data_IF_299769088667
#
_entry.id   IF_299769088667
#
_cell.length_a   1.000
_cell.length_b   1.000
_cell.length_c   1.000
_cell.angle_alpha   90.00
_cell.angle_beta   90.00
_cell.angle_gamma   90.00
#
_symmetry.space_group_name_H-M   'P 1'
#
loop_
_entity.id
_entity.type
_entity.pdbx_description
1 polymer ?
#
# COMPACT_ATOMS: atom_id res chain seq x y z
N UNK A 1 -13.59 -35.98 38.94
CA UNK A 1 -12.30 -35.55 38.96
C UNK A 1 -12.27 -34.41 38.18
N UNK A 2 -12.09 -32.97 38.95
CA UNK A 2 -11.47 -31.56 38.60
C UNK A 2 -10.71 -31.63 37.74
N UNK A 3 -9.31 -32.16 38.31
CA UNK A 3 -8.40 -32.49 37.27
C UNK A 3 -8.14 -33.03 36.16
N UNK A 4 -9.35 -33.72 35.71
CA UNK A 4 -9.01 -34.18 34.06
C UNK A 4 -9.88 -32.96 33.31
N UNK A 5 -10.82 -32.42 34.27
CA UNK A 5 -11.49 -31.79 33.47
C UNK A 5 -11.33 -30.22 33.23
N UNK A 6 -10.00 -29.89 34.49
CA UNK A 6 -9.30 -28.96 34.11
C UNK A 6 -8.41 -28.68 32.92
N UNK A 7 -7.69 -30.50 32.69
CA UNK A 7 -6.84 -30.33 31.60
C UNK A 7 -7.61 -30.52 30.40
N UNK A 8 -8.64 -31.26 30.12
CA UNK A 8 -9.79 -30.87 29.22
C UNK A 8 -9.56 -29.41 28.79
N UNK A 9 -10.15 -28.54 29.89
CA UNK A 9 -10.57 -26.99 29.52
C UNK A 9 -9.11 -26.38 28.96
N UNK A 10 -7.83 -26.87 30.24
CA UNK A 10 -6.64 -25.79 29.10
C UNK A 10 -6.23 -26.28 27.59
N UNK A 11 -6.69 -28.05 27.44
CA UNK A 11 -6.59 -28.43 26.55
C UNK A 11 -7.80 -27.40 25.24
N UNK A 12 -8.54 -26.89 25.17
CA UNK A 12 -9.03 -26.73 24.92
C UNK A 12 -8.77 -25.00 24.03
N UNK A 13 -8.87 -24.79 25.00
CA UNK A 13 -7.96 -23.15 25.19
C UNK A 13 -6.78 -23.08 24.28
N UNK A 14 -5.97 -23.54 24.30
CA UNK A 14 -4.76 -24.26 24.03
C UNK A 14 -5.19 -24.32 22.20
N UNK A 15 -6.04 -25.45 22.03
CA UNK A 15 -6.45 -25.34 20.19
C UNK A 15 -7.10 -24.11 20.04
N UNK A 16 -7.57 -23.78 21.02
CA UNK A 16 -8.20 -22.01 20.46
C UNK A 16 -7.65 -21.28 19.93
N UNK A 17 -6.88 -20.84 20.97
CA UNK A 17 -5.68 -19.67 21.08
C UNK A 17 -4.83 -20.69 19.47
N UNK A 18 -4.37 -21.46 19.70
CA UNK A 18 -3.51 -22.03 18.29
C UNK A 18 -4.35 -21.97 16.53
N UNK A 19 -5.57 -21.72 16.78
CA UNK A 19 -6.41 -21.92 15.53
C UNK A 19 -6.49 -20.01 15.16
N UNK A 20 -6.72 -19.23 16.17
CA UNK A 20 -6.36 -17.76 16.32
C UNK A 20 -5.01 -16.92 15.46
N UNK A 21 -4.24 -17.93 16.08
CA UNK A 21 -3.07 -18.22 15.18
C UNK A 21 -2.69 -18.21 14.27
N UNK A 22 -3.33 -19.62 13.66
CA UNK A 22 -3.24 -20.05 12.34
C UNK A 22 -4.10 -19.04 11.67
N UNK A 23 -5.17 -18.52 11.87
CA UNK A 23 -6.46 -17.49 10.69
C UNK A 23 -5.35 -15.96 10.88
N UNK A 24 -4.59 -15.67 12.05
CA UNK A 24 -4.16 -14.51 11.74
C UNK A 24 -2.64 -14.69 10.70
N UNK A 25 -1.93 -15.14 11.04
CA UNK A 25 -1.38 -15.56 10.23
C UNK A 25 -1.37 -16.10 8.75
N UNK A 26 -2.58 -16.46 8.27
CA UNK A 26 -3.22 -16.44 6.97
C UNK A 26 -3.56 -15.16 6.45
N UNK A 27 -4.10 -14.58 7.28
CA UNK A 27 -4.45 -12.95 7.18
C UNK A 27 -3.32 -12.02 6.62
N UNK A 28 -2.54 -12.40 8.07
CA UNK A 28 -0.66 -12.17 7.30
C UNK A 28 -0.21 -12.16 5.85
N UNK A 29 -0.40 -13.25 5.50
CA UNK A 29 0.12 -13.66 4.48
C UNK A 29 -0.66 -13.46 3.60
N UNK A 30 -2.02 -13.20 3.22
CA UNK A 30 -2.80 -12.31 2.34
C UNK A 30 -2.61 -10.95 2.21
N UNK A 31 -2.17 -10.16 3.51
CA UNK A 31 -1.73 -9.07 3.39
C UNK A 31 -0.71 -8.26 3.04
N UNK A 32 0.33 -9.50 2.92
CA UNK A 32 1.60 -9.34 2.31
C UNK A 32 1.58 -9.22 0.58
N UNK A 33 1.34 -10.33 0.43
CA UNK A 33 0.71 -10.91 -0.80
C UNK A 33 -0.17 -8.95 -1.68
N UNK A 34 -0.90 -8.77 -0.91
CA UNK A 34 -2.10 -7.62 -1.49
C UNK A 34 -0.70 -6.18 -0.95
N UNK A 35 0.27 -6.14 -0.18
CA UNK A 35 1.10 -5.24 -0.31
C UNK A 35 1.96 -5.47 -1.59
N UNK A 36 2.89 -6.72 -2.07
CA UNK A 36 3.65 -6.87 -3.35
C UNK A 36 2.79 -6.28 -4.35
N UNK A 37 1.64 -6.79 -4.16
CA UNK A 37 1.02 -6.33 -5.47
C UNK A 37 0.59 -4.97 -5.95
N UNK A 38 0.30 -4.24 -4.89
CA UNK A 38 0.28 -2.63 -4.53
C UNK A 38 1.54 -2.09 -4.92
N UNK A 39 3.34 -2.64 -4.46
CA UNK A 39 4.02 -2.12 -4.36
C UNK A 39 4.34 -1.92 -5.93
N UNK A 40 3.66 -3.11 -6.81
CA UNK A 40 4.07 -3.03 -8.21
C UNK A 40 3.49 -2.06 -9.13
N UNK A 41 1.74 -2.05 -8.52
CA UNK A 41 1.29 -0.73 -9.38
C UNK A 41 1.60 0.32 -8.73
N UNK A 42 2.37 0.79 -8.00
CA UNK A 42 2.74 1.97 -7.46
C UNK A 42 4.04 2.24 -8.16
N UNK A 43 5.26 1.58 -8.60
CA UNK A 43 6.40 1.02 -9.47
C UNK A 43 5.85 1.55 -10.96
N UNK A 44 4.53 0.68 -11.58
CA UNK A 44 3.72 1.24 -12.91
C UNK A 44 3.37 2.79 -13.42
N UNK A 45 2.96 3.25 -11.89
CA UNK A 45 2.30 4.49 -11.92
C UNK A 45 3.61 5.29 -11.94
N UNK A 46 4.69 5.32 -11.37
CA UNK A 46 6.09 6.06 -11.35
C UNK A 46 6.28 5.91 -12.37
N UNK A 47 6.29 5.09 -13.11
CA UNK A 47 7.07 5.07 -14.51
C UNK A 47 6.24 5.77 -15.56
N UNK A 48 4.72 5.46 -15.70
CA UNK A 48 4.20 6.49 -16.51
C UNK A 48 4.10 7.81 -16.30
N UNK A 49 4.32 8.59 -14.68
CA UNK A 49 4.78 9.58 -14.46
C UNK A 49 5.38 10.04 -14.90
N UNK A 50 6.51 9.06 -15.15
CA UNK A 50 8.49 9.92 -15.58
C UNK A 50 7.73 10.05 -17.40
N UNK A 51 7.57 8.99 -17.72
CA UNK A 51 6.99 8.81 -19.26
C UNK A 51 5.99 10.00 -19.41
N UNK A 52 5.31 10.55 -19.21
CA UNK A 52 4.60 11.58 -19.40
C UNK A 52 5.24 12.87 -19.16
N UNK A 53 5.76 13.18 -18.15
CA UNK A 53 6.45 14.34 -17.86
C UNK A 53 7.55 14.13 -18.92
N UNK A 54 8.22 13.44 -19.71
CA UNK A 54 9.20 12.99 -20.86
C UNK A 54 8.25 13.83 -21.82
N UNK A 55 7.41 12.97 -22.34
CA UNK A 55 6.41 13.46 -23.31
C UNK A 55 6.23 15.15 -23.02
N UNK A 56 5.69 15.76 -22.27
CA UNK A 56 5.01 17.47 -22.00
C UNK A 56 6.58 18.07 -21.77
N UNK A 57 7.36 17.60 -21.59
CA UNK A 57 8.59 17.98 -21.80
C UNK A 57 9.79 18.46 -23.00
N UNK A 58 9.34 17.55 -24.02
CA UNK A 58 9.52 17.34 -25.43
C UNK A 58 8.99 18.27 -26.12
N UNK A 59 7.15 18.02 -25.90
CA UNK A 59 6.09 19.01 -26.50
C UNK A 59 6.09 20.58 -25.61
N UNK A 60 6.65 20.93 -25.09
CA UNK A 60 6.97 22.47 -24.36
C UNK A 60 8.62 22.67 -24.52
N UNK A 61 9.53 22.04 -25.61
CA UNK A 61 11.14 22.22 -25.98
C UNK A 61 10.46 22.61 -27.47
N UNK A 62 9.25 21.39 -28.26
CA UNK A 62 8.96 21.66 -29.48
C UNK A 62 8.35 23.25 -29.70
N UNK A 63 7.44 23.22 -28.66
CA UNK A 63 6.65 25.11 -28.87
C UNK A 63 7.86 25.59 -28.41
N UNK A 64 8.75 26.27 -27.43
CA UNK A 64 10.26 26.89 -27.90
C UNK A 64 10.49 26.82 -28.94
N UNK A 65 10.87 25.66 -29.96
CA UNK A 65 11.39 25.92 -31.15
C UNK A 65 10.50 26.63 -32.29
N UNK A 66 9.01 26.96 -31.84
CA UNK A 66 8.61 27.68 -32.71
C UNK A 66 8.66 29.41 -32.51
N UNK A 67 9.80 29.47 -32.09
CA UNK A 67 10.08 30.94 -31.80
C UNK A 67 11.11 31.70 -32.96
N UNK A 68 11.24 30.36 -34.20
CA UNK A 68 12.25 30.34 -34.99
C UNK A 68 10.81 31.26 -36.34
N UNK A 69 9.45 31.23 -35.95
CA UNK A 69 8.44 31.55 -36.82
C UNK A 69 8.17 32.79 -36.08
N UNK A 70 8.13 34.09 -36.64
CA UNK A 70 7.02 35.33 -36.64
C UNK A 70 5.68 35.58 -37.05
N UNK A 71 4.96 34.71 -37.46
CA UNK A 71 3.94 34.90 -38.20
C UNK A 71 2.84 35.00 -37.32
N UNK A 72 1.83 35.89 -37.36
CA UNK A 72 0.83 36.24 -35.91
C UNK A 72 0.01 34.63 -35.70
N UNK A 73 -0.35 33.94 -36.96
CA UNK A 73 -0.97 32.56 -36.70
C UNK A 73 -0.10 31.84 -35.41
N UNK A 74 1.37 31.57 -35.96
CA UNK A 74 2.58 30.68 -35.20
C UNK A 74 2.13 31.08 -33.92
N UNK A 75 2.64 32.63 -33.65
CA UNK A 75 2.41 33.28 -32.30
C UNK A 75 1.13 32.98 -31.18
N UNK A 76 -0.20 32.96 -32.46
CA UNK A 76 -1.42 32.28 -31.16
C UNK A 76 -1.19 30.90 -31.22
N UNK A 77 -0.52 29.94 -31.93
CA UNK A 77 -1.22 28.63 -31.80
C UNK A 77 0.23 28.40 -30.68
N UNK A 78 1.46 29.02 -30.55
CA UNK A 78 2.44 28.66 -29.55
C UNK A 78 1.58 29.15 -27.95
N UNK A 79 1.23 29.97 -28.00
CA UNK A 79 0.44 30.67 -27.03
C UNK A 79 -0.61 29.45 -26.15
N UNK A 80 -1.46 28.84 -27.35
CA UNK A 80 -2.43 27.94 -27.06
C UNK A 80 -1.89 26.50 -26.94
N UNK A 81 -0.92 26.13 -27.27
CA UNK A 81 0.04 25.16 -26.79
C UNK A 81 0.54 25.59 -25.76
N UNK A 82 0.92 26.21 -25.31
CA UNK A 82 1.90 26.85 -23.97
C UNK A 82 0.70 26.70 -22.79
N UNK A 83 -0.14 27.15 -23.05
CA UNK A 83 -1.16 26.59 -22.33
C UNK A 83 -1.86 25.51 -21.50
N UNK A 84 -1.63 25.00 -22.50
CA UNK A 84 -2.51 23.48 -22.49
C UNK A 84 -1.42 22.25 -21.75
N UNK A 85 0.01 22.91 -22.05
CA UNK A 85 1.18 21.95 -21.68
C UNK A 85 1.70 23.01 -20.54
N UNK A 86 1.45 23.50 -19.97
CA UNK A 86 2.10 24.05 -18.48
C UNK A 86 1.64 23.79 -17.12
N UNK A 87 2.42 23.12 -16.74
CA UNK A 87 2.65 22.62 -15.47
C UNK A 87 2.21 23.40 -14.15
N UNK A 88 2.47 24.89 -14.36
CA UNK A 88 2.27 25.68 -13.55
C UNK A 88 1.26 26.38 -13.43
N UNK A 89 0.19 26.18 -14.07
CA UNK A 89 -0.96 26.58 -14.58
C UNK A 89 -2.06 25.17 -13.93
N UNK A 90 -2.39 25.38 -12.76
CA UNK A 90 -3.73 24.76 -11.95
C UNK A 90 -4.74 23.75 -13.31
N UNK A 91 -4.80 25.27 -14.04
CA UNK A 91 -6.11 24.95 -14.79
C UNK A 91 -5.81 24.11 -16.28
N UNK A 92 -4.38 23.86 -16.68
CA UNK A 92 -4.19 22.89 -18.05
C UNK A 92 -4.46 21.76 -17.90
N UNK A 93 -4.70 21.28 -18.57
CA UNK A 93 -5.13 19.86 -19.29
C UNK A 93 -3.69 18.87 -18.90
N UNK A 94 -2.32 19.15 -18.82
CA UNK A 94 -1.17 19.41 -18.41
C UNK A 94 -0.89 18.65 -17.15
N UNK A 95 -1.43 19.67 -16.52
CA UNK A 95 -1.09 19.90 -14.98
C UNK A 95 -2.57 19.24 -14.01
N UNK A 96 -3.29 19.05 -14.84
CA UNK A 96 -4.24 18.05 -14.36
C UNK A 96 -4.36 17.05 -14.54
N UNK A 97 -3.86 16.13 -15.65
CA UNK A 97 -3.33 15.00 -15.91
C UNK A 97 -2.10 14.42 -14.76
N UNK A 98 -1.34 15.21 -14.21
CA UNK A 98 -0.45 14.71 -13.53
C UNK A 98 -1.10 14.86 -12.00
N UNK A 99 -1.77 15.74 -11.72
CA UNK A 99 -2.73 15.74 -10.44
C UNK A 99 -3.32 14.56 -10.42
N UNK A 100 -3.94 13.82 -11.31
CA UNK A 100 -4.63 12.90 -11.30
C UNK A 100 -3.90 11.42 -11.35
N UNK A 101 -2.76 11.42 -11.82
CA UNK A 101 -1.44 10.69 -11.94
C UNK A 101 -0.89 10.62 -10.42
N UNK A 102 -0.62 11.32 -9.70
CA UNK A 102 0.12 11.64 -8.20
C UNK A 102 -1.52 11.63 -7.04
N UNK A 103 -2.72 11.54 -7.72
CA UNK A 103 -4.01 11.26 -6.46
C UNK A 103 -3.57 10.01 -6.89
N UNK A 104 -3.54 9.02 -7.67
CA UNK A 104 -3.69 7.48 -7.72
C UNK A 104 -2.17 6.54 -7.32
N UNK A 105 -1.50 7.67 -7.44
CA UNK A 105 -0.18 7.14 -6.40
C UNK A 105 -0.15 7.44 -4.55
N UNK A 106 -1.26 8.32 -4.42
CA UNK A 106 -1.24 9.05 -2.91
C UNK A 106 -2.29 7.51 -2.60
N UNK A 107 -3.19 6.93 -3.11
CA UNK A 107 -4.37 6.16 -3.00
C UNK A 107 -3.58 4.69 -2.74
N UNK A 108 -2.67 4.82 -3.56
CA UNK A 108 -2.01 3.53 -3.64
C UNK A 108 -1.00 3.18 -2.37
N UNK A 109 -0.23 4.39 -2.05
CA UNK A 109 0.47 4.21 -1.09
C UNK A 109 0.01 4.61 0.12
N UNK A 110 -1.21 4.98 0.34
CA UNK A 110 -2.53 5.12 1.61
C UNK A 110 -2.90 3.50 1.56
N UNK A 111 -3.41 2.68 0.94
CA UNK A 111 -3.97 1.20 0.86
C UNK A 111 -2.61 0.31 1.42
N UNK A 112 -1.62 0.52 1.25
CA UNK A 112 -0.08 -0.10 1.66
C UNK A 112 0.25 -0.20 3.15
N UNK A 113 -0.31 1.42 3.37
CA UNK A 113 -0.43 1.94 5.18
C UNK A 113 -1.21 1.11 5.70
N UNK A 114 -2.56 1.32 4.96
CA UNK A 114 -3.35 0.84 6.40
C UNK A 114 -3.03 -0.76 6.41
N UNK A 115 -2.49 -1.94 5.15
CA UNK A 115 -2.25 -3.41 5.22
C UNK A 115 -0.92 -3.01 6.51
N UNK A 116 0.17 -2.20 6.50
CA UNK A 116 0.89 -2.52 7.09
C UNK A 116 0.64 -2.43 8.75
N UNK A 117 -0.44 -1.50 8.94
CA UNK A 117 -0.61 -0.92 10.12
C UNK A 117 -1.54 -2.17 10.89
N UNK A 118 -2.38 -2.89 9.83
CA UNK A 118 -3.03 -4.13 10.44
C UNK A 118 -1.68 -5.58 10.23
N UNK A 119 -1.30 -5.55 9.87
CA UNK A 119 0.15 -6.52 9.83
C UNK A 119 0.71 -6.45 11.31
N UNK A 120 1.12 -5.07 11.46
CA UNK A 120 1.86 -4.63 13.25
C UNK A 120 0.51 -4.76 14.28
N UNK A 121 -0.52 -4.88 13.81
CA UNK A 121 -1.66 -5.01 14.93
C UNK A 121 -1.58 -6.64 15.11
N UNK A 122 -1.60 -7.85 13.70
CA UNK A 122 -1.71 -8.85 14.00
C UNK A 122 -0.65 -9.27 14.75
N UNK A 123 0.43 -8.80 14.12
CA UNK A 123 1.87 -9.25 14.89
C UNK A 123 1.91 -8.96 16.73
N UNK A 124 1.59 -7.88 17.11
CA UNK A 124 1.23 -7.77 18.68
C UNK A 124 -0.09 -9.20 18.70
N UNK A 125 -0.90 -9.04 18.14
CA UNK A 125 -1.94 -10.34 18.55
C UNK A 125 -1.25 -11.64 18.98
N UNK A 126 -0.55 -11.79 17.68
CA UNK A 126 0.67 -13.68 17.42
C UNK A 126 1.44 -13.43 18.52
N UNK A 127 1.81 -12.78 19.10
CA UNK A 127 3.26 -12.60 20.17
C UNK A 127 2.26 -13.08 21.61
N UNK A 128 1.17 -12.09 21.93
CA UNK A 128 0.08 -12.46 22.89
C UNK A 128 -0.36 -13.69 22.82
N UNK A 129 -0.70 -14.60 21.79
CA UNK A 129 -1.67 -15.94 21.59
C UNK A 129 -0.35 -16.61 21.97
N UNK A 130 0.91 -16.91 21.38
CA UNK A 130 2.10 -17.64 21.98
C UNK A 130 2.68 -17.13 23.21
N UNK A 131 2.24 -16.03 23.70
CA UNK A 131 2.80 -16.36 25.53
C UNK A 131 1.41 -16.37 26.46
N UNK A 132 0.75 -16.71 26.16
CA UNK A 132 -0.79 -17.27 26.67
C UNK A 132 -0.68 -18.88 26.39
N UNK A 133 -0.65 -19.17 25.17
CA UNK A 133 0.38 -20.68 24.80
C UNK A 133 1.04 -21.21 25.35
N UNK A 134 1.98 -20.74 25.94
CA UNK A 134 3.52 -21.00 26.70
C UNK A 134 2.89 -21.14 28.00
N UNK A 135 1.80 -20.02 28.52
CA UNK A 135 1.91 -20.12 29.70
C UNK A 135 0.88 -21.39 29.99
N UNK A 136 -0.46 -21.75 29.57
CA UNK A 136 -1.39 -22.75 29.39
C UNK A 136 -0.43 -24.05 29.15
N UNK A 137 0.52 -24.27 28.45
CA UNK A 137 1.55 -25.60 28.21
C UNK A 137 2.31 -25.93 29.99
N UNK A 138 2.58 -24.58 30.49
CA UNK A 138 3.84 -24.73 31.19
C UNK A 138 2.77 -25.44 32.50
N UNK A 139 1.27 -24.64 32.72
CA UNK A 139 0.59 -24.70 33.71
C UNK A 139 0.23 -26.56 33.53
N UNK A 140 -0.47 -26.63 32.24
CA UNK A 140 -0.58 -28.18 32.23
C UNK A 140 0.20 -28.82 32.37
N UNK A 141 1.72 -28.69 32.27
CA UNK A 141 2.65 -29.65 32.35
C UNK A 141 2.91 -30.05 33.89
N UNK A 142 2.73 -28.67 34.60
CA UNK A 142 2.50 -28.57 36.10
C UNK A 142 1.27 -29.44 36.72
N UNK A 143 0.22 -29.71 36.23
CA UNK A 143 -0.80 -30.56 36.36
C UNK A 143 -0.63 -32.10 36.15
N UNK A 144 -0.24 -31.99 35.20
CA UNK A 144 0.45 -33.48 34.63
C UNK A 144 1.57 -34.09 35.32
N UNK A 145 1.73 -33.51 36.43
CA UNK A 145 3.29 -33.68 36.88
C UNK A 145 3.07 -34.17 38.19
N UNK A 146 1.58 -34.29 38.43
CA UNK A 146 1.18 -34.40 39.61
C UNK A 146 0.33 -35.60 40.01
#
# INVERSE_FOLDING_TARGET
>A
NNTIMELKELSRRISRYRANVENLQLEKNRLLNEIDALDQEALKIKEYKWQAQNRFKCRVDNIAGMDRYSSRNITNLKGRLKSINSLNDGKSYVANAMNAIDSMLRDVENAIRSRNDRIYEINQQLCTYEDNIEQLRRKKRRMESK
#
